data_IF_778888207170
#
_entry.id   IF_778888207170
#
_cell.length_a   1.000
_cell.length_b   1.000
_cell.length_c   1.000
_cell.angle_alpha   90.00
_cell.angle_beta   90.00
_cell.angle_gamma   90.00
#
_symmetry.space_group_name_H-M   'P 1'
#
loop_
_entity.id
_entity.type
_entity.pdbx_description
1 polymer ?
#
# COMPACT_ATOMS: atom_id res chain seq x y z
N UNK A 1 -76.99 -35.27 -48.23
CA UNK A 1 -75.83 -35.90 -48.66
C UNK A 1 -74.65 -34.71 -48.84
N UNK A 2 -74.11 -34.37 -47.89
CA UNK A 2 -72.75 -33.30 -47.83
C UNK A 2 -71.98 -33.79 -47.16
N UNK A 3 -71.03 -34.29 -48.65
CA UNK A 3 -69.62 -34.57 -47.91
C UNK A 3 -68.63 -33.34 -46.72
N UNK A 4 -68.49 -33.78 -46.06
CA UNK A 4 -67.53 -32.57 -45.36
C UNK A 4 -66.35 -33.37 -45.47
N UNK A 5 -65.53 -32.41 -46.22
CA UNK A 5 -64.11 -32.28 -46.18
C UNK A 5 -63.34 -31.46 -45.31
N UNK A 6 -62.25 -32.08 -44.30
CA UNK A 6 -61.77 -31.73 -43.36
C UNK A 6 -61.00 -31.54 -43.66
N UNK A 7 -60.11 -30.06 -43.83
CA UNK A 7 -59.33 -29.42 -43.64
C UNK A 7 -58.57 -29.44 -42.38
N UNK A 8 -57.15 -29.86 -42.47
CA UNK A 8 -56.54 -30.10 -41.46
C UNK A 8 -55.94 -28.83 -41.25
N UNK A 9 -55.52 -28.19 -40.04
CA UNK A 9 -55.29 -26.65 -40.15
C UNK A 9 -53.83 -26.34 -40.56
N UNK A 10 -53.22 -25.93 -41.32
CA UNK A 10 -51.91 -25.37 -41.91
C UNK A 10 -51.13 -25.38 -41.01
N UNK A 11 -51.84 -24.72 -39.47
CA UNK A 11 -50.56 -24.92 -38.63
C UNK A 11 -50.10 -25.96 -37.89
N UNK A 12 -50.93 -27.10 -37.71
CA UNK A 12 -50.42 -28.74 -37.23
C UNK A 12 -49.22 -29.05 -38.43
N UNK A 13 -49.13 -28.62 -39.74
CA UNK A 13 -48.77 -29.37 -40.66
C UNK A 13 -47.42 -28.72 -40.58
N UNK A 14 -47.22 -27.38 -39.83
CA UNK A 14 -46.35 -26.79 -39.87
C UNK A 14 -45.33 -27.18 -38.71
N UNK A 15 -46.13 -27.64 -37.68
CA UNK A 15 -45.28 -27.97 -35.96
C UNK A 15 -45.04 -29.48 -36.21
N UNK A 16 -45.50 -30.30 -37.26
CA UNK A 16 -44.85 -31.44 -37.22
C UNK A 16 -43.25 -31.52 -38.23
N UNK A 17 -43.86 -30.39 -39.16
CA UNK A 17 -42.41 -30.20 -40.01
C UNK A 17 -41.39 -29.52 -39.17
N UNK A 18 -41.81 -28.91 -38.19
CA UNK A 18 -40.70 -28.45 -37.22
C UNK A 18 -40.33 -28.62 -36.34
N UNK A 19 -41.02 -30.31 -36.22
CA UNK A 19 -40.72 -31.54 -34.94
C UNK A 19 -39.52 -32.44 -35.54
N UNK A 20 -40.20 -32.40 -36.93
CA UNK A 20 -39.23 -32.92 -37.83
C UNK A 20 -37.89 -32.75 -38.50
N UNK A 21 -37.98 -31.36 -38.26
CA UNK A 21 -36.24 -30.79 -38.54
C UNK A 21 -35.61 -30.41 -37.33
N UNK A 22 -36.11 -30.39 -36.13
CA UNK A 22 -35.40 -30.79 -34.85
C UNK A 22 -35.00 -32.06 -34.33
N UNK A 23 -35.71 -33.06 -34.58
CA UNK A 23 -35.21 -34.37 -34.84
C UNK A 23 -34.46 -34.55 -35.66
N UNK A 24 -33.90 -34.29 -36.28
CA UNK A 24 -32.45 -33.96 -37.26
C UNK A 24 -31.02 -33.47 -36.52
N UNK A 25 -31.09 -33.26 -35.64
CA UNK A 25 -29.66 -32.76 -34.82
C UNK A 25 -29.62 -34.37 -34.72
N UNK A 26 -29.19 -35.21 -35.81
CA UNK A 26 -27.84 -36.06 -35.21
C UNK A 26 -27.02 -35.43 -34.18
N UNK A 27 -27.06 -36.44 -33.63
CA UNK A 27 -25.79 -35.73 -32.23
C UNK A 27 -24.00 -35.96 -33.04
N UNK A 28 -24.34 -34.70 -33.07
CA UNK A 28 -22.64 -34.67 -33.17
C UNK A 28 -22.09 -34.75 -32.23
N UNK A 29 -21.23 -36.01 -31.75
CA UNK A 29 -20.38 -36.55 -31.47
C UNK A 29 -19.85 -35.38 -30.21
N UNK A 30 -20.50 -35.32 -28.60
CA UNK A 30 -19.77 -34.29 -27.80
C UNK A 30 -18.65 -34.35 -27.30
N UNK A 31 -17.83 -33.84 -28.50
CA UNK A 31 -16.61 -33.46 -27.66
C UNK A 31 -16.39 -33.59 -26.11
N UNK A 32 -15.63 -34.64 -26.10
CA UNK A 32 -15.39 -34.78 -24.35
C UNK A 32 -14.49 -33.53 -23.94
N UNK A 33 -14.38 -33.14 -23.15
CA UNK A 33 -13.61 -32.02 -22.51
C UNK A 33 -12.96 -32.52 -21.14
N UNK A 34 -12.07 -32.81 -21.04
CA UNK A 34 -10.98 -33.28 -20.07
C UNK A 34 -10.08 -32.42 -19.10
N UNK A 35 -9.80 -31.76 -17.76
CA UNK A 35 -9.06 -31.37 -17.39
C UNK A 35 -8.08 -31.88 -17.07
N UNK A 36 -6.80 -31.38 -17.40
CA UNK A 36 -5.62 -32.22 -16.78
C UNK A 36 -4.21 -30.71 -16.26
N UNK A 37 -3.66 -31.15 -15.36
CA UNK A 37 -2.87 -30.26 -14.34
C UNK A 37 -1.36 -30.52 -15.05
N UNK A 38 -0.78 -29.16 -15.58
CA UNK A 38 0.68 -29.27 -15.56
C UNK A 38 1.39 -30.23 -14.35
N UNK A 39 2.44 -31.27 -15.10
CA UNK A 39 3.09 -31.82 -14.42
C UNK A 39 2.18 -32.67 -13.55
N UNK A 40 1.19 -33.19 -14.27
CA UNK A 40 0.34 -34.35 -13.18
C UNK A 40 0.37 -35.14 -14.30
N UNK A 41 -0.56 -36.56 -14.38
CA UNK A 41 -0.95 -37.70 -15.22
C UNK A 41 -2.32 -37.13 -15.66
N UNK A 42 -2.75 -37.85 -16.94
CA UNK A 42 -4.36 -37.84 -17.39
C UNK A 42 -4.56 -39.16 -18.22
N UNK A 43 -5.85 -39.42 -17.97
CA UNK A 43 -5.87 -40.65 -18.89
C UNK A 43 -7.48 -40.09 -19.75
N UNK A 44 -7.47 -40.08 -20.94
CA UNK A 44 -7.98 -40.17 -21.53
C UNK A 44 -8.52 -41.46 -22.46
N UNK A 45 -10.02 -41.12 -22.38
CA UNK A 45 -11.17 -42.38 -22.54
C UNK A 45 -11.32 -42.56 -23.31
N UNK A 46 -10.89 -43.48 -24.17
CA UNK A 46 -12.00 -43.97 -25.53
C UNK A 46 -12.67 -44.99 -25.53
N UNK A 47 -14.68 -44.22 -25.25
CA UNK A 47 -15.27 -44.92 -25.39
C UNK A 47 -15.96 -45.69 -26.41
N UNK A 48 -16.63 -46.43 -25.51
CA UNK A 48 -17.46 -47.44 -26.42
C UNK A 48 -16.78 -48.61 -27.51
N UNK A 49 -15.45 -48.74 -26.85
CA UNK A 49 -14.64 -49.73 -27.75
C UNK A 49 -15.21 -51.42 -27.58
N UNK A 50 -15.36 -51.69 -29.08
CA UNK A 50 -15.99 -53.17 -29.06
C UNK A 50 -15.12 -53.81 -28.86
N UNK A 51 -15.24 -55.10 -28.58
CA UNK A 51 -14.74 -56.58 -28.38
C UNK A 51 -14.18 -57.01 -29.74
N UNK A 52 -14.70 -56.32 -30.80
CA UNK A 52 -14.24 -57.12 -32.00
C UNK A 52 -13.25 -55.97 -32.72
N UNK A 53 -12.83 -55.14 -31.88
CA UNK A 53 -11.57 -54.18 -32.60
C UNK A 53 -10.46 -54.67 -32.86
N UNK A 54 -10.04 -54.68 -33.66
CA UNK A 54 -8.46 -54.95 -34.32
C UNK A 54 -7.36 -54.12 -34.20
N UNK A 55 -7.51 -52.85 -33.44
CA UNK A 55 -7.05 -52.28 -33.01
C UNK A 55 -7.16 -50.67 -32.57
N UNK A 56 -6.41 -49.86 -31.77
CA UNK A 56 -7.06 -48.83 -31.08
C UNK A 56 -5.91 -48.02 -31.21
N UNK A 57 -6.04 -46.60 -32.14
CA UNK A 57 -5.43 -45.52 -32.60
C UNK A 57 -5.42 -44.18 -32.07
N UNK A 58 -4.77 -43.55 -31.39
CA UNK A 58 -4.69 -42.23 -30.93
C UNK A 58 -4.08 -40.94 -31.72
N UNK A 59 -4.57 -40.07 -32.08
CA UNK A 59 -3.98 -38.97 -33.09
C UNK A 59 -4.51 -37.97 -31.95
N UNK A 60 -3.03 -36.66 -31.89
CA UNK A 60 -3.42 -35.48 -31.96
C UNK A 60 -3.58 -34.56 -33.11
N UNK A 61 -4.93 -34.18 -32.90
CA UNK A 61 -5.81 -33.54 -33.77
C UNK A 61 -6.49 -34.44 -34.54
N UNK A 62 -6.38 -34.53 -35.96
CA UNK A 62 -7.60 -34.69 -37.52
C UNK A 62 -6.85 -36.20 -37.69
N UNK A 63 -7.19 -37.25 -37.84
CA UNK A 63 -6.27 -38.72 -37.98
C UNK A 63 -6.25 -38.96 -39.47
N UNK A 64 -7.18 -37.47 -40.82
CA UNK A 64 -6.45 -37.45 -41.81
C UNK A 64 -5.55 -36.57 -42.07
N UNK A 65 -5.02 -35.64 -40.78
CA UNK A 65 -3.79 -34.56 -41.43
C UNK A 65 -3.05 -34.78 -40.53
N UNK A 66 -2.72 -35.58 -39.45
CA UNK A 66 -2.12 -36.06 -38.95
C UNK A 66 -1.16 -37.32 -38.53
N UNK A 67 0.11 -37.58 -38.54
CA UNK A 67 0.41 -38.87 -38.06
C UNK A 67 -0.61 -39.77 -36.60
N UNK A 68 -0.48 -40.94 -36.75
CA UNK A 68 -0.82 -41.50 -35.52
C UNK A 68 0.79 -41.48 -34.12
N UNK A 69 -0.54 -40.89 -32.88
CA UNK A 69 0.60 -40.55 -31.93
C UNK A 69 1.04 -42.07 -30.95
N UNK A 70 -0.33 -42.69 -31.19
CA UNK A 70 0.17 -44.13 -30.48
C UNK A 70 -0.92 -44.96 -30.99
N UNK A 71 -0.47 -46.42 -31.03
CA UNK A 71 -1.37 -48.03 -31.67
C UNK A 71 -1.14 -49.07 -30.99
N UNK A 72 -2.03 -49.01 -30.70
CA UNK A 72 -1.71 -50.82 -29.59
C UNK A 72 -1.08 -51.88 -30.42
N UNK A 73 -0.65 -52.03 -31.57
CA UNK A 73 -0.18 -52.58 -32.29
C UNK A 73 1.70 -51.93 -32.34
N UNK A 74 1.56 -50.97 -32.13
CA UNK A 74 3.11 -50.16 -32.35
C UNK A 74 3.77 -50.08 -30.74
N UNK A 75 5.20 -51.00 -30.61
CA UNK A 75 5.46 -50.98 -29.37
C UNK A 75 6.44 -49.95 -28.82
N UNK A 76 6.38 -48.92 -29.58
CA UNK A 76 7.59 -47.62 -29.00
C UNK A 76 6.55 -45.92 -29.52
N UNK A 77 5.93 -45.73 -28.30
CA UNK A 77 5.51 -44.21 -28.57
C UNK A 77 7.11 -43.12 -28.17
N UNK A 78 6.80 -42.47 -29.80
CA UNK A 78 8.13 -41.29 -29.90
C UNK A 78 8.14 -40.93 -28.49
N UNK A 79 7.48 -40.73 -27.67
CA UNK A 79 7.35 -39.69 -26.21
C UNK A 79 6.97 -40.60 -25.20
N UNK A 80 7.72 -41.18 -24.30
CA UNK A 80 7.61 -41.83 -23.21
C UNK A 80 6.82 -41.80 -22.01
N UNK A 81 6.08 -40.12 -22.42
CA UNK A 81 4.94 -39.70 -21.27
C UNK A 81 4.14 -40.68 -21.57
N UNK A 82 4.03 -40.93 -23.44
CA UNK A 82 2.60 -41.27 -23.45
C UNK A 82 2.38 -42.95 -23.53
N UNK A 83 1.30 -43.42 -22.99
CA UNK A 83 0.99 -45.35 -22.93
C UNK A 83 -0.64 -45.71 -23.03
N UNK A 84 -0.47 -46.87 -23.27
CA UNK A 84 -1.84 -47.19 -23.36
C UNK A 84 -2.23 -47.99 -22.34
N UNK A 85 -3.47 -47.68 -21.61
CA UNK A 85 -4.05 -48.20 -20.86
C UNK A 85 -5.16 -48.79 -20.92
N UNK A 86 -5.61 -50.22 -20.50
CA UNK A 86 -6.40 -51.27 -21.14
C UNK A 86 -6.70 -51.56 -22.67
N UNK A 87 -5.58 -51.64 -23.25
CA UNK A 87 -5.31 -51.55 -24.91
C UNK A 87 -6.38 -50.32 -25.12
N UNK A 88 -6.91 -49.31 -24.84
CA UNK A 88 -7.84 -48.28 -25.71
C UNK A 88 -7.57 -47.25 -25.26
N UNK A 89 -7.60 -46.66 -23.49
CA UNK A 89 -6.89 -45.41 -23.16
C UNK A 89 -5.74 -45.06 -23.09
N UNK A 90 -5.92 -43.50 -23.56
CA UNK A 90 -4.28 -42.94 -23.75
C UNK A 90 -4.09 -42.45 -22.17
N UNK A 91 -2.49 -42.47 -21.57
CA UNK A 91 -2.56 -42.16 -20.42
C UNK A 91 -1.10 -41.35 -20.92
N UNK A 92 -1.38 -39.98 -20.61
CA UNK A 92 -0.07 -39.21 -20.49
C UNK A 92 0.29 -38.72 -19.05
N UNK A 93 1.70 -38.91 -18.76
CA UNK A 93 2.43 -38.56 -17.38
C UNK A 93 3.15 -36.83 -17.72
N UNK A 94 3.15 -36.44 -16.84
CA UNK A 94 4.09 -34.81 -16.73
C UNK A 94 3.46 -34.32 -18.24
N UNK A 95 2.27 -33.99 -18.07
CA UNK A 95 1.96 -33.18 -18.56
C UNK A 95 1.91 -31.78 -18.64
N UNK A 96 2.35 -31.15 -19.93
CA UNK A 96 2.76 -29.72 -20.30
C UNK A 96 1.79 -29.05 -20.82
N UNK A 97 1.93 -27.67 -20.94
CA UNK A 97 1.04 -26.98 -21.36
C UNK A 97 0.76 -27.10 -23.28
N UNK A 98 1.71 -27.77 -23.63
CA UNK A 98 1.82 -28.01 -25.19
C UNK A 98 1.25 -29.41 -25.52
N UNK A 99 0.45 -29.77 -24.50
CA UNK A 99 -0.06 -31.10 -24.34
C UNK A 99 -1.48 -31.13 -24.81
N UNK A 100 -2.15 -29.84 -24.49
CA UNK A 100 -3.56 -28.83 -24.75
C UNK A 100 -3.62 -29.35 -26.74
N UNK A 101 -5.12 -29.45 -26.65
CA UNK A 101 -5.24 -29.62 -28.02
C UNK A 101 -6.42 -30.56 -27.85
N UNK A 102 -6.77 -31.03 -29.12
CA UNK A 102 -8.01 -32.30 -29.52
C UNK A 102 -7.26 -33.49 -29.89
N UNK A 103 -7.84 -34.65 -29.15
CA UNK A 103 -7.52 -36.11 -29.62
C UNK A 103 -8.18 -36.83 -29.77
N UNK A 104 -7.90 -37.63 -30.85
CA UNK A 104 -8.79 -38.69 -31.60
C UNK A 104 -8.46 -40.09 -31.13
N UNK A 105 -9.07 -40.67 -30.97
CA UNK A 105 -8.74 -41.93 -31.14
C UNK A 105 -10.63 -42.94 -31.92
N UNK A 106 -9.98 -43.29 -32.61
CA UNK A 106 -10.12 -44.27 -33.65
C UNK A 106 -10.12 -45.76 -33.31
N UNK A 107 -11.03 -46.41 -33.48
CA UNK A 107 -11.30 -48.10 -33.71
C UNK A 107 -11.21 -48.34 -34.65
N UNK A 108 -10.06 -49.20 -35.16
CA UNK A 108 -10.38 -49.83 -36.28
C UNK A 108 -11.02 -51.25 -36.41
N UNK A 109 -11.95 -51.03 -37.13
CA UNK A 109 -12.88 -52.66 -37.10
C UNK A 109 -12.73 -52.91 -38.93
N UNK A 110 -13.58 -54.30 -38.72
CA UNK A 110 -13.58 -54.77 -40.24
C UNK A 110 -14.40 -53.80 -41.20
N UNK A 111 -15.35 -53.04 -41.07
CA UNK A 111 -16.36 -52.76 -41.90
C UNK A 111 -16.22 -50.99 -41.67
N UNK A 112 -16.17 -50.85 -40.71
CA UNK A 112 -17.08 -49.24 -40.48
C UNK A 112 -15.63 -48.72 -39.09
N UNK A 113 -14.55 -47.85 -39.48
CA UNK A 113 -13.70 -47.02 -37.94
C UNK A 113 -14.76 -46.52 -37.39
N UNK A 114 -14.32 -46.09 -35.75
CA UNK A 114 -15.52 -45.19 -35.07
C UNK A 114 -14.03 -44.48 -34.46
N UNK A 115 -15.00 -43.20 -34.80
CA UNK A 115 -13.47 -42.22 -34.02
C UNK A 115 -14.80 -41.57 -32.74
N UNK A 116 -14.01 -41.56 -31.44
CA UNK A 116 -13.91 -40.66 -30.77
C UNK A 116 -13.16 -39.46 -30.33
N UNK A 117 -13.62 -38.27 -30.29
CA UNK A 117 -12.90 -37.46 -29.94
C UNK A 117 -12.98 -36.70 -28.59
N UNK A 118 -11.88 -36.28 -27.92
CA UNK A 118 -11.57 -35.92 -26.61
C UNK A 118 -11.03 -34.36 -26.49
N UNK A 119 -10.87 -33.37 -25.69
CA UNK A 119 -10.10 -32.49 -26.10
C UNK A 119 -9.79 -31.97 -24.34
N UNK A 120 -8.76 -32.32 -24.71
CA UNK A 120 -7.88 -31.48 -23.20
C UNK A 120 -7.20 -30.48 -23.17
N UNK A 121 -7.57 -29.65 -22.00
CA UNK A 121 -7.24 -28.33 -21.60
C UNK A 121 -5.95 -28.41 -20.48
N UNK A 122 -5.07 -27.89 -20.68
CA UNK A 122 -4.18 -27.84 -19.53
C UNK A 122 -4.50 -26.88 -18.58
N UNK A 123 -4.52 -27.12 -17.44
CA UNK A 123 -4.25 -26.24 -16.18
C UNK A 123 -3.36 -26.06 -15.61
N UNK A 124 -3.29 -24.50 -15.45
CA UNK A 124 -1.72 -24.47 -14.23
C UNK A 124 -2.52 -23.56 -13.87
N UNK A 125 -3.13 -23.76 -12.11
CA UNK A 125 -3.70 -23.20 -10.75
C UNK A 125 -2.56 -22.24 -10.58
N UNK A 126 -2.97 -20.59 -10.07
CA UNK A 126 -2.35 -20.05 -9.37
C UNK A 126 -1.40 -20.77 -8.31
N UNK A 127 -0.25 -19.93 -8.20
CA UNK A 127 1.02 -20.09 -7.48
C UNK A 127 0.86 -20.08 -6.10
N UNK A 128 0.52 -18.59 -6.41
CA UNK A 128 0.02 -17.67 -5.08
C UNK A 128 -1.36 -17.77 -4.45
N UNK A 129 -1.55 -17.09 -3.02
CA UNK A 129 -2.94 -16.91 -2.37
C UNK A 129 -3.40 -15.58 -3.10
N UNK A 130 -4.66 -15.64 -3.23
CA UNK A 130 -5.26 -14.30 -3.78
C UNK A 130 -4.82 -13.53 -2.22
N UNK A 131 -4.71 -11.92 -3.22
CA UNK A 131 -4.22 -10.77 -2.49
C UNK A 131 -5.74 -9.97 -2.63
N UNK A 132 -6.28 -9.38 -1.54
CA UNK A 132 -7.42 -8.33 -0.91
C UNK A 132 -7.16 -6.88 -0.72
N UNK A 133 -7.61 -6.19 -1.31
CA UNK A 133 -7.52 -4.50 -0.63
C UNK A 133 -8.74 -3.40 -0.59
N UNK A 134 -8.96 -2.64 -0.28
CA UNK A 134 -9.69 -1.64 -0.49
C UNK A 134 -9.52 -0.56 -0.69
N UNK A 135 -10.03 0.53 -1.85
CA UNK A 135 -9.74 1.56 -1.96
C UNK A 135 -11.05 2.43 -1.92
N UNK A 136 -10.91 3.73 -1.58
CA UNK A 136 -11.63 4.65 -2.57
C UNK A 136 -11.66 5.16 -3.57
N UNK A 137 -13.01 5.67 -3.93
CA UNK A 137 -13.49 6.19 -5.26
C UNK A 137 -12.58 7.50 -5.42
N UNK A 138 -12.44 7.99 -6.57
CA UNK A 138 -12.10 9.52 -6.85
C UNK A 138 -13.35 10.14 -6.02
N UNK A 139 -14.70 10.14 -5.66
CA UNK A 139 -15.19 10.87 -5.07
C UNK A 139 -15.38 10.44 -3.68
N UNK A 140 -14.38 9.95 -2.83
CA UNK A 140 -14.21 9.22 -1.75
C UNK A 140 -15.30 8.69 -0.83
N UNK A 141 -16.48 8.76 -2.03
CA UNK A 141 -17.67 8.38 -1.17
C UNK A 141 -18.12 7.08 -1.56
N UNK A 142 -17.55 6.16 -2.59
CA UNK A 142 -18.28 4.71 -2.66
C UNK A 142 -16.64 3.83 -2.17
N UNK A 143 -17.03 2.75 -2.13
CA UNK A 143 -15.58 1.67 -1.66
C UNK A 143 -15.17 0.71 -2.44
N UNK A 144 -14.29 0.75 -2.87
CA UNK A 144 -13.83 -0.03 -3.71
C UNK A 144 -12.83 -1.51 -3.50
N UNK A 145 -13.56 -2.77 -3.68
CA UNK A 145 -12.84 -3.88 -3.04
C UNK A 145 -12.17 -4.47 -4.52
N UNK A 146 -11.08 -5.30 -4.09
CA UNK A 146 -10.20 -5.35 -5.10
C UNK A 146 -9.77 -6.98 -4.55
N UNK A 147 -9.80 -7.77 -5.68
CA UNK A 147 -9.58 -9.05 -5.42
C UNK A 147 -8.37 -9.69 -6.69
N UNK A 148 -7.57 -10.05 -6.47
CA UNK A 148 -6.42 -10.53 -7.60
C UNK A 148 -5.49 -11.48 -7.09
N UNK A 149 -5.68 -12.78 -8.45
CA UNK A 149 -5.04 -14.20 -8.14
C UNK A 149 -4.49 -14.35 -9.27
N UNK A 150 -3.31 -13.95 -9.77
CA UNK A 150 -2.58 -13.64 -11.14
C UNK A 150 -2.00 -15.23 -11.46
N UNK A 151 -1.90 -15.57 -12.79
CA UNK A 151 -0.93 -16.93 -12.68
C UNK A 151 -1.63 -17.80 -13.32
N UNK A 152 -3.11 -18.51 -13.42
CA UNK A 152 -3.69 -19.38 -13.60
C UNK A 152 -4.24 -19.31 -15.00
N UNK A 153 -3.99 -20.77 -15.53
CA UNK A 153 -5.01 -20.85 -17.05
C UNK A 153 -5.75 -22.27 -16.69
N UNK A 154 -6.86 -22.04 -16.92
CA UNK A 154 -7.97 -20.70 -17.38
C UNK A 154 -7.77 -20.46 -16.24
N UNK A 155 -8.08 -19.02 -16.76
CA UNK A 155 -8.29 -18.02 -15.70
C UNK A 155 -9.34 -18.31 -14.11
N UNK A 156 -8.93 -17.85 -12.74
CA UNK A 156 -9.52 -18.42 -11.64
C UNK A 156 -10.75 -17.44 -11.74
N UNK A 157 -11.47 -18.12 -11.26
CA UNK A 157 -12.87 -17.28 -10.75
C UNK A 157 -13.08 -16.98 -9.90
N UNK A 158 -13.36 -15.88 -9.53
CA UNK A 158 -13.17 -14.64 -8.40
C UNK A 158 -14.56 -13.92 -7.37
N UNK A 159 -14.83 -14.45 -6.32
CA UNK A 159 -16.03 -13.93 -5.88
C UNK A 159 -16.03 -13.23 -4.63
N UNK A 160 -16.67 -11.98 -4.24
CA UNK A 160 -16.68 -11.48 -3.03
C UNK A 160 -18.00 -11.91 -2.25
N UNK A 161 -17.47 -12.27 -1.21
CA UNK A 161 -18.63 -12.49 -0.19
C UNK A 161 -18.67 -11.66 1.08
N UNK A 162 -20.09 -10.88 1.65
CA UNK A 162 -20.74 -11.00 2.91
C UNK A 162 -20.96 -11.58 3.62
N UNK A 163 -20.57 -11.87 4.87
CA UNK A 163 -21.16 -12.90 6.10
C UNK A 163 -21.72 -14.65 5.25
N UNK A 164 -20.57 -14.96 4.22
CA UNK A 164 -21.44 -15.95 3.50
C UNK A 164 -22.16 -16.08 2.62
N UNK A 165 -22.58 -14.20 1.53
CA UNK A 165 -23.87 -14.87 0.87
C UNK A 165 -22.85 -13.79 -0.17
N UNK A 166 -22.73 -14.28 -1.75
CA UNK A 166 -22.41 -13.81 -2.22
C UNK A 166 -22.96 -12.21 -2.72
N UNK A 167 -21.91 -11.17 -2.74
CA UNK A 167 -21.85 -9.44 -2.65
C UNK A 167 -22.95 -9.22 -4.23
N UNK A 168 -22.93 -10.13 -5.12
CA UNK A 168 -22.86 -9.31 -6.85
C UNK A 168 -24.50 -9.43 -6.44
N UNK A 169 -24.87 -10.30 -5.79
CA UNK A 169 -26.67 -10.06 -5.67
C UNK A 169 -27.54 -9.26 -4.39
N UNK A 170 -26.18 -8.64 -4.24
CA UNK A 170 -26.29 -7.89 -3.01
C UNK A 170 -27.17 -6.01 -3.93
N UNK A 171 -28.12 -5.45 -3.58
CA UNK A 171 -28.61 -4.29 -4.28
C UNK A 171 -28.12 -2.89 -3.49
N UNK A 172 -26.75 -2.87 -2.94
CA UNK A 172 -25.76 -2.05 -2.67
C UNK A 172 -24.51 -1.89 -3.49
N UNK A 173 -24.46 -3.13 -4.74
CA UNK A 173 -23.74 -2.93 -5.74
C UNK A 173 -23.85 -2.66 -6.49
N UNK A 174 -22.90 -0.91 -6.75
CA UNK A 174 -22.79 -0.47 -8.01
C UNK A 174 -22.38 -1.00 -8.88
N UNK A 175 -21.31 -1.83 -9.45
CA UNK A 175 -20.87 -1.74 -10.12
C UNK A 175 -20.01 -3.00 -10.11
N UNK A 176 -19.39 -4.14 -10.69
CA UNK A 176 -18.83 -5.27 -10.93
C UNK A 176 -18.43 -5.30 -12.22
N UNK A 177 -17.01 -5.69 -11.92
CA UNK A 177 -15.77 -5.54 -13.03
C UNK A 177 -14.64 -6.85 -12.38
N UNK A 178 -14.79 -8.08 -13.70
CA UNK A 178 -14.01 -9.03 -13.80
C UNK A 178 -12.79 -8.63 -14.69
N UNK A 179 -11.61 -8.88 -14.60
CA UNK A 179 -10.65 -8.93 -15.76
C UNK A 179 -10.19 -10.87 -15.60
N UNK A 180 -8.97 -10.92 -16.37
CA UNK A 180 -8.29 -12.48 -16.16
C UNK A 180 -7.89 -12.95 -14.89
N UNK A 181 -7.53 -11.94 -14.22
CA UNK A 181 -7.03 -12.51 -12.82
C UNK A 181 -7.79 -11.69 -11.67
N UNK A 182 -8.37 -10.35 -11.58
CA UNK A 182 -8.77 -9.33 -10.79
C UNK A 182 -10.14 -9.32 -10.68
N UNK A 183 -10.64 -9.56 -9.67
CA UNK A 183 -12.19 -8.64 -9.92
C UNK A 183 -12.45 -7.67 -9.22
N UNK A 184 -13.28 -6.76 -9.27
CA UNK A 184 -13.35 -5.11 -8.65
C UNK A 184 -14.86 -5.38 -8.35
N UNK A 185 -15.19 -5.02 -7.24
CA UNK A 185 -16.78 -4.63 -6.58
C UNK A 185 -16.51 -3.63 -6.19
N UNK A 186 -17.66 -2.11 -6.65
CA UNK A 186 -17.57 -1.01 -6.05
C UNK A 186 -19.45 -0.83 -5.48
N UNK A 187 -18.62 -0.61 -4.73
CA UNK A 187 -19.97 -0.34 -3.51
C UNK A 187 -20.69 1.04 -2.68
N UNK A 188 -21.79 0.65 -2.11
CA UNK A 188 -22.43 2.20 -2.05
C UNK A 188 -22.05 2.33 -0.05
N UNK A 189 -21.96 3.59 -0.17
CA UNK A 189 -21.35 3.79 1.87
C UNK A 189 -22.39 3.40 2.23
N UNK A 190 -23.44 3.84 2.04
CA UNK A 190 -24.68 3.45 3.16
C UNK A 190 -25.03 2.60 3.83
N UNK A 191 -24.56 1.17 3.27
CA UNK A 191 -24.54 0.18 3.93
C UNK A 191 -23.08 -0.44 5.16
N UNK A 192 -22.42 0.29 4.93
CA UNK A 192 -20.50 0.25 5.63
C UNK A 192 -20.85 0.61 6.87
N UNK A 193 -19.84 -0.34 7.50
CA UNK A 193 -19.92 -0.26 9.10
C UNK A 193 -18.85 -0.71 9.65
N UNK A 194 -18.36 0.32 10.54
CA UNK A 194 -16.99 -0.13 11.05
C UNK A 194 -17.08 -2.16 11.77
N UNK A 195 -15.65 -2.14 11.06
CA UNK A 195 -15.12 -3.37 11.52
C UNK A 195 -16.01 -4.53 10.16
N UNK A 196 -16.92 -4.14 9.56
CA UNK A 196 -17.05 -4.91 8.30
C UNK A 196 -16.06 -5.55 7.62
N UNK A 197 -16.66 -6.99 7.58
CA UNK A 197 -15.39 -7.93 6.80
C UNK A 197 -16.16 -8.13 5.66
N UNK A 198 -15.14 -8.09 4.50
CA UNK A 198 -15.43 -8.71 3.21
C UNK A 198 -14.49 -9.59 2.85
N UNK A 199 -14.67 -10.83 1.82
CA UNK A 199 -14.13 -12.01 2.26
C UNK A 199 -13.82 -12.38 0.41
N UNK A 200 -12.99 -11.81 -0.06
CA UNK A 200 -13.01 -12.73 -1.73
C UNK A 200 -12.10 -14.38 -1.85
N UNK A 201 -12.80 -14.87 -2.26
CA UNK A 201 -12.87 -16.43 -2.59
C UNK A 201 -12.68 -16.71 -3.86
N UNK A 202 -11.60 -17.51 -4.56
CA UNK A 202 -10.71 -17.84 -5.46
C UNK A 202 -11.03 -19.38 -6.23
N UNK A 203 -11.87 -19.50 -7.06
CA UNK A 203 -12.00 -21.11 -7.90
C UNK A 203 -11.28 -21.21 -8.71
N UNK A 204 -10.67 -22.31 -9.11
CA UNK A 204 -9.67 -22.91 -10.27
C UNK A 204 -10.16 -24.40 -10.37
N UNK A 205 -10.55 -25.01 -12.25
CA UNK A 205 -10.73 -26.40 -12.27
C UNK A 205 -10.53 -27.28 -11.55
N UNK A 206 -8.59 -27.21 -11.65
CA UNK A 206 -8.27 -28.41 -11.07
C UNK A 206 -7.65 -28.37 -9.70
N UNK A 207 -8.24 -26.83 -8.60
CA UNK A 207 -7.50 -27.06 -7.75
C UNK A 207 -9.08 -27.61 -6.57
N UNK A 208 -8.72 -28.39 -5.93
CA UNK A 208 -10.56 -28.53 -5.44
C UNK A 208 -10.29 -27.33 -3.57
N UNK A 209 -9.28 -26.88 -3.30
CA UNK A 209 -8.86 -26.22 -2.09
C UNK A 209 -9.53 -24.58 -2.91
N UNK A 210 -10.66 -24.25 -1.89
CA UNK A 210 -10.81 -22.53 -2.36
C UNK A 210 -10.19 -21.47 -1.56
N UNK A 211 -9.14 -20.90 -2.19
CA UNK A 211 -8.31 -19.97 -1.62
C UNK A 211 -8.89 -19.05 -1.46
N UNK A 212 -8.34 -18.19 0.13
CA UNK A 212 -9.44 -17.15 0.32
C UNK A 212 -8.76 -15.95 0.50
N UNK A 213 -8.94 -14.47 0.49
CA UNK A 213 -8.46 -13.81 1.33
C UNK A 213 -9.53 -12.36 2.18
N UNK A 214 -9.44 -11.80 2.37
CA UNK A 214 -9.97 -11.05 3.28
C UNK A 214 -9.84 -9.50 3.70
N UNK A 215 -10.55 -8.68 3.82
CA UNK A 215 -10.30 -7.18 3.91
C UNK A 215 -11.56 -6.94 5.28
N UNK A 216 -11.16 -6.15 6.26
CA UNK A 216 -12.09 -5.35 7.09
C UNK A 216 -11.76 -3.94 7.07
N UNK A 217 -12.98 -3.39 6.64
CA UNK A 217 -13.13 -2.17 6.41
C UNK A 217 -13.05 -1.33 8.01
N UNK A 218 -11.83 -0.27 8.21
CA UNK A 218 -11.94 0.25 9.23
C UNK A 218 -12.51 2.03 9.06
N UNK A 219 -13.17 2.41 9.90
CA UNK A 219 -13.66 3.70 10.22
C UNK A 219 -11.92 4.76 10.40
N UNK A 220 -11.65 5.54 10.20
CA UNK A 220 -10.55 6.65 10.49
C UNK A 220 -10.33 6.67 12.10
N UNK A 221 -9.33 6.27 12.47
CA UNK A 221 -8.81 6.78 13.96
C UNK A 221 -7.65 8.12 13.90
N UNK A 222 -7.77 8.91 14.55
CA UNK A 222 -6.94 10.24 14.34
C UNK A 222 -6.08 10.36 15.81
N UNK A 223 -4.84 10.89 15.44
CA UNK A 223 -3.96 11.20 16.78
C UNK A 223 -3.52 12.45 16.19
N UNK A 224 -3.31 13.29 17.26
CA UNK A 224 -2.19 14.61 17.14
C UNK A 224 -1.40 14.77 17.85
N UNK A 225 -0.43 15.60 17.92
CA UNK A 225 0.99 16.18 18.29
C UNK A 225 -0.05 16.77 19.58
N UNK A 226 0.52 17.38 20.90
CA UNK A 226 -0.39 18.05 21.99
C UNK A 226 0.01 19.91 21.56
N UNK A 227 -1.02 20.15 21.89
CA UNK A 227 -1.02 21.64 21.77
C UNK A 227 -0.06 22.66 21.46
N UNK A 228 0.27 22.91 20.34
CA UNK A 228 1.32 24.11 20.01
C UNK A 228 1.43 25.64 20.27
N UNK A 229 2.27 26.17 20.83
CA UNK A 229 2.76 27.30 20.83
C UNK A 229 3.61 28.14 19.63
N UNK A 230 3.21 28.90 19.00
CA UNK A 230 4.39 29.66 18.39
C UNK A 230 4.43 31.32 18.92
N UNK A 231 5.56 32.01 18.67
CA UNK A 231 5.57 32.94 18.67
C UNK A 231 5.22 33.85 17.47
N UNK A 232 4.75 35.15 18.08
CA UNK A 232 4.14 36.10 16.38
C UNK A 232 5.51 36.30 15.66
N UNK A 233 5.63 35.98 14.94
CA UNK A 233 6.68 35.99 13.26
C UNK A 233 7.14 34.99 13.44
N UNK A 234 7.24 33.62 13.93
CA UNK A 234 7.64 32.23 13.40
C UNK A 234 6.74 31.40 12.73
N UNK A 235 7.46 30.15 12.65
CA UNK A 235 6.28 29.54 11.61
C UNK A 235 5.99 28.11 12.49
N UNK A 236 4.98 27.55 12.54
CA UNK A 236 4.38 26.37 13.39
C UNK A 236 4.12 25.31 12.46
N UNK A 237 4.31 24.47 12.75
CA UNK A 237 3.59 23.05 11.89
C UNK A 237 2.68 22.15 12.99
N UNK A 238 1.47 21.95 12.70
CA UNK A 238 0.35 21.30 13.27
C UNK A 238 0.52 19.81 12.25
N UNK A 239 0.38 18.61 12.88
CA UNK A 239 0.77 17.35 12.57
C UNK A 239 -0.33 16.44 12.96
N UNK A 240 -1.18 16.03 12.20
CA UNK A 240 -2.14 15.02 11.88
C UNK A 240 -1.86 13.81 11.53
N UNK A 241 -2.10 12.99 12.28
CA UNK A 241 -2.03 11.37 11.78
C UNK A 241 -3.02 10.52 11.93
N UNK A 242 -3.35 9.31 10.74
CA UNK A 242 -4.50 8.69 10.91
C UNK A 242 -3.91 7.17 11.41
N UNK A 243 -3.78 6.52 12.27
CA UNK A 243 -3.53 5.65 13.18
C UNK A 243 -3.78 4.33 12.38
N UNK A 244 -5.18 4.22 12.59
CA UNK A 244 -6.25 3.09 11.57
C UNK A 244 -7.08 3.39 10.54
N UNK A 245 -7.63 2.86 9.74
CA UNK A 245 -8.58 3.28 8.59
C UNK A 245 -8.32 2.63 7.18
N UNK A 246 -9.30 1.82 6.93
CA UNK A 246 -9.38 1.07 5.59
C UNK A 246 -10.79 1.14 4.59
N UNK A 247 -10.69 2.07 3.60
CA UNK A 247 -9.18 2.04 2.79
C UNK A 247 -9.00 3.33 3.60
N UNK A 248 -7.72 3.97 2.54
CA UNK A 248 -6.76 5.15 3.20
C UNK A 248 -7.78 6.11 3.35
N UNK A 249 -7.54 7.30 4.45
CA UNK A 249 -8.70 8.24 4.72
C UNK A 249 -8.41 9.38 3.62
N UNK A 250 -8.88 10.51 3.23
CA UNK A 250 -8.46 11.77 2.82
C UNK A 250 -8.34 12.71 3.94
N UNK A 251 -7.05 13.22 4.32
CA UNK A 251 -6.90 14.52 5.47
C UNK A 251 -7.69 15.70 4.86
N UNK A 252 -8.16 16.36 5.20
CA UNK A 252 -8.13 17.86 5.14
C UNK A 252 -8.20 18.65 6.09
N UNK A 253 -8.17 20.02 6.50
CA UNK A 253 -7.91 20.84 7.47
C UNK A 253 -8.91 21.80 7.66
N UNK A 254 -9.53 22.09 8.61
CA UNK A 254 -11.06 23.03 8.34
C UNK A 254 -10.27 24.54 9.70
N UNK A 255 -10.16 25.59 9.20
CA UNK A 255 -10.41 26.87 10.55
C UNK A 255 -11.51 26.35 11.20
N UNK A 256 -11.54 26.96 12.77
CA UNK A 256 -12.47 27.12 13.78
C UNK A 256 -13.85 26.29 13.17
N UNK A 257 -15.08 26.30 14.27
CA UNK A 257 -16.61 25.88 14.17
C UNK A 257 -17.26 26.71 13.91
N UNK A 258 -16.74 28.06 14.07
CA UNK A 258 -17.88 28.81 14.23
C UNK A 258 -18.66 29.95 13.37
N UNK A 259 -17.91 29.22 11.61
CA UNK A 259 -17.91 29.30 10.14
C UNK A 259 -18.45 28.28 9.32
N UNK A 260 -19.30 28.10 8.63
CA UNK A 260 -19.36 27.46 7.57
C UNK A 260 -18.32 26.63 7.03
N UNK A 261 -17.88 25.19 7.22
CA UNK A 261 -16.69 24.46 7.07
C UNK A 261 -15.48 24.94 5.76
N UNK A 262 -14.76 26.16 5.93
CA UNK A 262 -14.09 26.15 4.96
C UNK A 262 -13.03 25.55 4.93
N UNK A 263 -12.13 24.57 3.87
CA UNK A 263 -11.02 23.67 4.01
C UNK A 263 -10.26 25.10 4.22
N UNK A 264 -9.21 25.01 4.51
CA UNK A 264 -8.14 26.07 4.09
C UNK A 264 -7.33 25.23 3.59
N UNK A 265 -7.13 25.92 2.21
CA UNK A 265 -6.27 25.81 0.93
C UNK A 265 -5.18 26.16 1.25
N UNK A 266 -3.90 25.25 0.62
CA UNK A 266 -2.59 25.47 0.35
C UNK A 266 -2.35 26.62 -0.26
N UNK A 267 -1.62 27.56 0.29
CA UNK A 267 -1.61 28.84 -0.51
C UNK A 267 -0.93 29.62 0.59
N UNK A 268 -0.47 31.06 0.27
CA UNK A 268 -0.02 32.22 1.00
C UNK A 268 0.49 31.66 2.30
N UNK A 269 0.29 31.69 3.40
CA UNK A 269 0.77 31.33 4.33
C UNK A 269 0.73 29.69 4.71
N UNK A 270 -0.21 29.18 4.32
CA UNK A 270 -0.74 27.78 4.83
C UNK A 270 -0.01 27.30 3.98
N UNK A 271 0.73 26.06 4.25
CA UNK A 271 1.92 24.88 3.68
C UNK A 271 1.05 23.93 4.47
N UNK A 272 0.51 22.85 3.65
CA UNK A 272 -0.03 21.67 3.60
C UNK A 272 0.41 20.33 3.01
N UNK A 273 1.29 19.51 3.77
CA UNK A 273 2.02 18.69 3.35
C UNK A 273 1.55 17.28 3.68
N UNK A 274 0.48 16.33 2.77
CA UNK A 274 0.42 14.81 3.12
C UNK A 274 1.11 14.18 2.53
N UNK A 275 1.85 12.83 3.58
CA UNK A 275 2.65 12.20 3.58
C UNK A 275 1.99 10.80 3.75
N UNK A 276 1.37 9.94 3.24
CA UNK A 276 1.32 8.36 3.05
C UNK A 276 -0.29 8.79 4.67
N UNK A 277 -0.33 8.41 5.44
CA UNK A 277 -1.35 8.47 7.16
C UNK A 277 -1.12 9.92 7.71
N UNK A 278 -0.20 11.13 7.48
CA UNK A 278 0.01 11.82 7.71
C UNK A 278 0.27 13.23 7.25
N UNK A 279 -0.90 13.98 7.49
CA UNK A 279 -0.49 15.45 7.27
C UNK A 279 -0.44 16.38 8.27
N UNK A 280 0.37 17.22 6.89
CA UNK A 280 1.17 18.65 7.94
C UNK A 280 0.57 19.61 7.93
N UNK A 281 0.01 20.67 8.92
CA UNK A 281 -0.24 22.09 8.80
C UNK A 281 0.43 22.80 8.71
N UNK A 282 1.86 23.78 7.90
CA UNK A 282 2.79 24.65 8.31
C UNK A 282 2.14 25.79 8.29
N UNK A 283 1.89 26.77 9.29
CA UNK A 283 1.62 27.96 9.20
C UNK A 283 2.89 29.21 9.61
N UNK A 284 3.20 30.19 8.00
CA UNK A 284 4.31 31.16 8.68
C UNK A 284 3.77 32.66 9.16
N UNK A 285 4.91 32.45 9.55
CA UNK A 285 4.62 34.31 10.09
C UNK A 285 3.12 33.89 11.51
N UNK A 286 3.38 33.58 11.94
CA UNK A 286 2.69 33.41 12.91
C UNK A 286 2.35 35.19 13.45
N UNK A 287 0.35 34.89 13.47
CA UNK A 287 0.00 36.36 14.12
C UNK A 287 -0.77 36.29 15.15
N UNK A 288 -0.85 37.14 16.33
CA UNK A 288 -1.49 37.37 17.36
C UNK A 288 -3.02 37.76 17.00
N UNK A 289 -4.03 37.15 17.37
CA UNK A 289 -5.18 37.14 17.05
C UNK A 289 -6.14 36.69 15.61
N UNK A 290 -5.40 36.34 15.02
CA UNK A 290 -5.32 35.80 13.53
C UNK A 290 -5.46 34.23 13.74
N UNK A 291 -4.12 33.68 14.16
CA UNK A 291 -4.10 32.28 13.85
C UNK A 291 -3.85 31.48 15.62
N UNK A 292 -4.27 31.85 16.47
CA UNK A 292 -4.89 31.60 17.79
C UNK A 292 -6.20 30.57 17.62
N UNK A 293 -6.18 29.61 18.13
CA UNK A 293 -7.38 28.78 18.42
C UNK A 293 -7.36 27.40 17.91
N UNK A 294 -8.32 26.47 17.87
CA UNK A 294 -8.32 25.36 17.20
C UNK A 294 -8.81 25.22 15.81
N UNK A 295 -7.60 24.29 15.38
CA UNK A 295 -7.73 23.78 13.57
C UNK A 295 -8.80 22.25 14.07
N UNK A 296 -9.47 22.68 12.72
CA UNK A 296 -9.98 20.57 12.78
C UNK A 296 -9.25 20.00 11.32
N UNK A 297 -8.41 18.69 12.13
CA UNK A 297 -8.23 17.83 11.45
C UNK A 297 -9.05 16.57 11.24
N UNK A 298 -9.58 16.44 9.41
CA UNK A 298 -10.91 16.04 9.24
C UNK A 298 -10.06 14.85 8.66
N UNK A 299 -10.65 13.46 8.58
CA UNK A 299 -10.21 11.96 7.99
C UNK A 299 -11.45 11.93 7.51
N UNK A 300 -11.60 11.72 5.95
CA UNK A 300 -12.55 10.90 5.65
C UNK A 300 -12.24 9.74 4.75
N UNK A 301 -13.26 8.72 4.80
CA UNK A 301 -13.23 7.51 3.76
C UNK A 301 -14.51 6.83 3.58
N UNK A 302 -15.01 6.00 3.21
CA UNK A 302 -16.36 5.51 2.71
C UNK A 302 -16.92 5.10 3.80
N UNK A 303 -16.07 4.71 4.65
CA UNK A 303 -17.14 4.30 6.32
C UNK A 303 -17.41 5.24 7.06
N UNK A 304 -16.86 6.94 6.71
CA UNK A 304 -17.28 7.60 7.63
C UNK A 304 -16.41 8.96 7.33
N UNK A 305 -16.72 9.59 8.65
CA UNK A 305 -15.65 10.81 9.27
C UNK A 305 -15.27 10.80 10.82
N UNK A 306 -13.95 11.33 10.75
CA UNK A 306 -13.56 11.30 11.77
C UNK A 306 -12.67 13.02 12.12
N UNK A 307 -13.55 13.50 12.90
CA UNK A 307 -12.33 15.08 13.16
C UNK A 307 -11.64 15.02 14.20
N UNK A 308 -10.45 15.75 14.69
CA UNK A 308 -9.78 16.40 15.52
C UNK A 308 -9.10 17.35 15.59
N UNK A 309 -9.31 17.81 16.87
CA UNK A 309 -8.92 19.49 17.39
C UNK A 309 -7.64 19.47 17.76
N UNK A 310 -7.35 20.37 16.81
CA UNK A 310 -5.59 20.81 17.09
C UNK A 310 -5.68 22.47 17.29
N UNK A 311 -5.20 22.83 18.66
CA UNK A 311 -5.33 23.97 19.09
C UNK A 311 -3.75 24.67 19.28
N UNK A 312 -3.78 25.89 18.22
CA UNK A 312 -2.51 26.56 18.78
C UNK A 312 -2.45 27.75 19.99
N UNK A 313 -1.60 27.88 20.31
CA UNK A 313 -1.99 29.38 20.91
C UNK A 313 -0.37 30.22 20.54
N UNK A 314 -0.96 31.45 20.19
CA UNK A 314 0.41 32.47 19.72
C UNK A 314 0.47 33.53 20.66
N UNK A 315 1.47 33.51 21.46
CA UNK A 315 2.33 34.26 22.06
C UNK A 315 3.04 35.54 21.51
N UNK A 316 3.28 36.59 22.04
CA UNK A 316 4.30 37.23 21.91
C UNK A 316 5.52 37.48 22.66
N UNK A 317 6.88 37.17 21.69
CA UNK A 317 7.66 36.91 22.31
C UNK A 317 8.15 38.20 23.74
N UNK A 318 8.47 38.08 24.24
CA UNK A 318 8.89 38.72 25.82
C UNK A 318 10.12 39.43 25.53
N UNK A 319 10.35 40.54 25.36
CA UNK A 319 11.60 41.63 25.21
C UNK A 319 12.42 41.59 26.73
N UNK A 320 13.22 40.22 26.65
CA UNK A 320 14.02 40.18 27.86
C UNK A 320 15.10 40.64 28.59
N UNK A 321 15.35 41.69 27.03
CA UNK A 321 16.53 42.61 27.32
C UNK A 321 15.73 44.03 27.97
N UNK A 322 14.08 44.36 27.30
CA UNK A 322 13.86 45.69 27.87
C UNK A 322 13.61 45.18 29.46
N UNK A 323 12.95 43.97 29.78
CA UNK A 323 12.66 43.88 31.31
C UNK A 323 13.99 43.99 32.01
N UNK A 324 14.72 42.99 31.21
CA UNK A 324 16.18 43.26 32.42
C UNK A 324 16.92 44.34 32.36
N UNK A 325 16.94 45.25 30.90
CA UNK A 325 17.61 46.55 31.28
C UNK A 325 16.37 47.77 32.46
N UNK A 326 15.13 47.26 32.48
CA UNK A 326 14.59 48.04 33.47
C UNK A 326 14.73 47.52 35.22
N UNK A 327 14.66 46.12 35.17
CA UNK A 327 15.00 45.91 36.60
C UNK A 327 16.67 46.30 36.96
N UNK A 328 17.66 46.36 35.87
CA UNK A 328 18.92 47.13 36.48
C UNK A 328 18.86 48.34 36.42
N UNK A 329 17.71 49.45 35.75
CA UNK A 329 18.06 50.49 35.96
C UNK A 329 17.14 50.92 37.50
N UNK A 330 16.07 49.78 37.37
CA UNK A 330 15.48 49.98 38.65
C UNK A 330 16.47 50.16 40.53
N UNK A 331 17.50 48.92 39.84
CA UNK A 331 18.63 48.56 41.04
C UNK A 331 19.09 50.17 41.26
N UNK A 332 19.51 50.28 40.06
CA UNK A 332 20.64 51.63 40.15
C UNK A 332 20.09 52.17 41.19
N UNK A 333 18.57 52.75 40.50
CA UNK A 333 18.11 53.79 41.18
C UNK A 333 18.05 53.78 42.82
N UNK A 334 17.56 52.62 42.92
CA UNK A 334 17.00 52.53 44.72
C UNK A 334 18.48 52.48 45.06
N UNK A 335 19.55 51.42 44.43
CA UNK A 335 21.13 51.92 45.20
C UNK A 335 21.55 53.71 45.45
N UNK A 336 21.17 54.23 44.15
CA UNK A 336 21.92 55.84 44.07
C UNK A 336 21.14 56.51 45.78
N UNK A 337 19.24 56.60 45.74
CA UNK A 337 18.46 56.78 46.44
C UNK A 337 18.85 56.20 48.10
N UNK A 338 19.01 54.90 48.21
CA UNK A 338 19.38 54.62 49.58
C UNK A 338 21.00 55.55 49.70
N UNK A 339 21.85 55.15 49.08
CA UNK A 339 23.16 56.10 49.33
C UNK A 339 22.99 57.53 49.62
N UNK A 340 21.98 57.89 48.23
CA UNK A 340 21.86 59.78 48.84
C UNK A 340 20.85 60.15 50.73
N UNK A 341 20.32 59.32 50.46
CA UNK A 341 20.06 59.14 52.26
C UNK A 341 20.75 58.92 53.15
N UNK A 342 21.49 57.60 53.33
CA UNK A 342 22.45 57.37 53.73
C UNK A 342 23.62 58.48 54.32
N UNK A 343 24.32 59.27 52.89
CA UNK A 343 24.70 60.49 53.32
C UNK A 343 24.44 61.52 53.31
N UNK A 344 22.79 61.86 53.51
CA UNK A 344 22.03 63.46 53.65
C UNK A 344 21.95 62.76 55.73
N UNK A 345 21.72 61.69 56.43
CA UNK A 345 21.79 61.16 57.54
C UNK A 345 22.94 61.23 58.15
N UNK A 346 24.07 60.98 57.40
CA UNK A 346 25.63 60.78 57.95
C UNK A 346 26.64 61.35 57.32
N UNK A 347 26.87 63.08 57.46
CA UNK A 347 27.32 63.58 56.65
C UNK A 347 29.15 63.36 56.78
N UNK A 348 29.49 62.28 58.35
CA UNK A 348 30.70 62.11 58.31
C UNK A 348 31.02 61.54 57.45
N UNK A 349 30.63 60.35 56.65
CA UNK A 349 30.98 59.08 55.85
C UNK A 349 31.68 60.18 54.58
N UNK A 350 31.12 61.04 54.42
CA UNK A 350 31.22 61.69 53.24
C UNK A 350 32.79 62.09 53.41
N UNK A 351 33.51 62.62 54.55
CA UNK A 351 34.75 63.02 54.77
C UNK A 351 35.77 62.16 55.01
N UNK A 352 35.29 60.79 55.11
CA UNK A 352 36.63 59.65 55.13
C UNK A 352 36.20 58.89 53.30
N UNK A 353 35.39 59.18 52.72
CA UNK A 353 35.74 58.96 51.36
C UNK A 353 37.29 59.98 50.85
N UNK A 354 37.43 60.43 51.32
CA UNK A 354 38.10 61.86 50.74
C UNK A 354 39.80 61.76 51.09
N UNK A 355 39.75 61.30 52.40
CA UNK A 355 41.14 61.10 53.17
C UNK A 355 41.53 59.99 52.54
N UNK A 356 41.52 59.29 51.28
CA UNK A 356 42.36 58.14 51.05
C UNK A 356 42.62 58.16 49.57
N UNK A 357 43.36 59.22 49.26
CA UNK A 357 44.27 59.14 47.94
C UNK A 357 45.61 58.66 48.98
N UNK A 358 46.25 57.90 48.80
CA UNK A 358 47.75 58.28 48.81
C UNK A 358 48.31 58.78 47.61
N UNK A 359 49.18 59.74 47.59
CA UNK A 359 49.71 60.33 46.82
C UNK A 359 51.08 59.59 46.64
N UNK A 360 51.12 59.07 45.75
CA UNK A 360 52.67 58.68 45.33
C UNK A 360 52.22 59.61 43.90
N UNK A 361 53.23 60.31 43.39
CA UNK A 361 53.93 61.11 42.44
C UNK A 361 54.27 60.04 41.23
N UNK A 362 54.55 60.59 40.13
CA UNK A 362 55.28 60.88 38.94
C UNK A 362 54.85 59.70 37.62
N UNK A 363 55.01 60.61 36.66
CA UNK A 363 54.97 60.08 35.16
C UNK A 363 53.62 60.25 34.27
N UNK A 364 53.98 61.78 33.67
CA UNK A 364 52.51 61.96 32.55
C UNK A 364 52.62 60.78 31.53
N UNK A 365 51.53 60.95 31.38
CA UNK A 365 51.32 60.47 29.90
C UNK A 365 49.89 61.31 29.76
N UNK A 366 50.01 62.33 28.13
CA UNK A 366 49.04 62.79 28.07
C UNK A 366 47.93 61.70 27.31
N UNK A 367 46.38 61.74 27.92
CA UNK A 367 45.87 61.49 27.19
C UNK A 367 45.01 62.96 26.11
N UNK A 368 44.98 62.41 24.85
CA UNK A 368 44.68 63.20 23.65
C UNK A 368 43.35 62.64 23.46
N UNK A 369 42.35 63.47 24.03
CA UNK A 369 40.82 63.53 23.33
C UNK A 369 40.91 63.77 21.78
N UNK A 370 40.59 62.15 21.03
CA UNK A 370 39.85 63.07 19.49
C UNK A 370 38.62 62.52 19.20
N UNK A 371 37.82 63.38 19.38
CA UNK A 371 36.82 63.42 18.69
C UNK A 371 37.09 63.09 16.89
N UNK A 372 36.36 62.09 16.12
CA UNK A 372 36.41 61.76 14.76
C UNK A 372 34.64 61.44 14.60
N UNK A 373 34.36 62.16 14.40
CA UNK A 373 33.03 62.02 13.20
C UNK A 373 33.10 61.40 12.02
N UNK A 374 32.57 60.62 10.99
CA UNK A 374 32.22 60.42 9.81
C UNK A 374 32.84 59.41 9.24
N UNK A 375 32.32 58.93 8.83
CA UNK A 375 32.18 58.29 6.89
C UNK A 375 33.08 57.43 6.30
N UNK A 376 32.63 56.26 5.61
CA UNK A 376 32.92 55.55 4.66
C UNK A 376 33.54 54.66 4.24
N UNK A 377 33.35 53.21 3.53
CA UNK A 377 33.92 52.63 2.61
C UNK A 377 35.42 51.72 2.84
N UNK A 378 35.33 50.59 2.88
CA UNK A 378 36.43 50.23 1.77
C UNK A 378 37.18 48.84 1.93
N UNK A 379 36.73 47.56 2.32
CA UNK A 379 37.39 46.68 1.47
C UNK A 379 39.25 46.23 2.10
N UNK A 380 38.93 44.76 2.24
CA UNK A 380 40.15 44.41 2.15
C UNK A 380 41.16 43.83 3.23
N UNK A 381 41.49 42.74 2.76
CA UNK A 381 42.35 41.57 3.13
C UNK A 381 43.52 41.34 4.53
N UNK A 382 43.59 40.31 4.68
CA UNK A 382 44.85 39.21 5.78
C UNK A 382 45.09 39.71 6.82
N UNK A 383 45.50 38.07 7.19
CA UNK A 383 46.86 38.30 8.00
C UNK A 383 47.10 38.70 9.15
N UNK A 384 47.40 37.11 9.88
CA UNK A 384 48.22 37.24 10.77
C UNK A 384 48.68 37.44 12.21
N UNK A 385 48.86 36.14 12.54
CA UNK A 385 49.66 35.40 13.86
C UNK A 385 49.88 36.25 14.99
N UNK A 386 49.78 35.08 16.08
CA UNK A 386 50.72 34.83 17.17
C UNK A 386 49.86 35.06 18.73
N UNK A 387 49.77 33.52 18.92
CA UNK A 387 50.40 32.68 20.16
C UNK A 387 50.54 33.39 21.62
N UNK A 388 50.21 32.54 22.47
CA UNK A 388 50.68 32.31 23.45
C UNK A 388 49.90 32.33 25.03
N UNK A 389 49.92 31.13 25.11
CA UNK A 389 50.04 30.51 26.41
C UNK A 389 49.54 30.91 27.86
N UNK A 390 48.99 30.26 28.26
CA UNK A 390 49.05 29.07 29.40
C UNK A 390 48.44 29.72 30.16
N UNK A 391 47.91 29.19 31.39
CA UNK A 391 48.06 27.88 32.40
C UNK A 391 46.65 27.57 33.35
N UNK A 392 46.00 26.90 33.40
CA UNK A 392 45.68 25.69 34.33
C UNK A 392 44.50 26.76 35.33
N UNK A 393 43.74 25.59 35.79
CA UNK A 393 43.36 24.04 36.47
C UNK A 393 42.02 24.01 36.53
N UNK A 394 41.86 22.56 36.57
CA UNK A 394 40.97 22.05 37.88
C UNK A 394 39.38 22.26 38.03
N UNK A 395 38.41 21.84 37.80
CA UNK A 395 38.31 20.01 37.73
C UNK A 395 36.52 19.68 38.11
N UNK A 396 36.45 18.97 37.19
CA UNK A 396 35.83 17.54 37.11
C UNK A 396 33.93 17.47 36.92
N UNK A 397 33.59 16.77 36.58
CA UNK A 397 32.82 15.21 36.25
C UNK A 397 31.73 15.64 35.77
N UNK A 398 31.57 14.82 34.02
CA UNK A 398 30.72 13.49 34.12
C UNK A 398 29.49 13.67 33.10
N UNK A 399 29.87 13.43 32.11
CA UNK A 399 29.13 11.97 31.33
C UNK A 399 28.59 12.35 30.41
N UNK A 400 28.88 11.64 29.27
CA UNK A 400 28.62 10.89 28.01
C UNK A 400 27.91 11.19 27.05
N UNK A 401 28.18 11.74 25.84
CA UNK A 401 28.62 11.10 24.78
C UNK A 401 27.59 10.29 23.44
N UNK A 402 27.06 10.99 22.74
CA UNK A 402 26.96 10.34 21.22
C UNK A 402 27.21 11.25 20.51
N UNK A 403 28.24 10.98 19.52
CA UNK A 403 28.46 11.73 18.26
C UNK A 403 27.84 11.09 17.20
N UNK A 404 27.77 12.20 16.03
CA UNK A 404 27.19 12.02 14.81
C UNK A 404 27.92 11.26 14.28
N UNK A 405 27.15 10.44 12.21
CA UNK A 405 28.09 9.43 11.77
C UNK A 405 28.33 10.88 10.75
N UNK A 406 29.39 10.55 10.05
CA UNK A 406 29.83 11.10 8.86
C UNK A 406 29.22 10.51 7.59
N UNK A 407 28.79 11.39 6.59
CA UNK A 407 28.37 10.93 5.34
C UNK A 407 29.61 10.88 4.85
N UNK A 408 29.83 10.00 3.42
CA UNK A 408 30.50 10.06 1.96
C UNK A 408 30.57 9.03 1.16
N UNK A 409 29.51 9.56 0.29
CA UNK A 409 29.88 9.41 -1.02
C UNK A 409 30.65 8.77 -1.76
N UNK A 410 29.85 7.69 -2.91
CA UNK A 410 30.46 7.32 -4.43
C UNK A 410 31.90 6.69 -4.29
N UNK A 411 31.50 5.63 -4.80
CA UNK A 411 32.18 5.37 -6.92
C UNK A 411 31.37 3.58 -6.99
N UNK A 412 30.95 3.32 -7.77
CA UNK A 412 30.94 2.31 -9.45
C UNK A 412 32.43 1.54 -9.19
N UNK A 413 31.81 0.15 -9.55
CA UNK A 413 33.16 -0.73 -9.92
C UNK A 413 32.65 -2.17 -9.45
N UNK A 414 32.05 -2.63 -10.39
CA UNK A 414 32.65 -4.33 -11.27
C UNK A 414 32.96 -5.14 -10.70
N UNK A 415 31.86 -6.48 -10.65
CA UNK A 415 32.72 -7.75 -11.12
C UNK A 415 33.44 -8.77 -10.14
N UNK A 416 32.64 -10.13 -10.31
CA UNK A 416 33.43 -11.23 -10.47
C UNK A 416 33.38 -11.87 -8.97
N UNK A 417 32.51 -13.46 -8.78
CA UNK A 417 33.55 -14.62 -8.71
C UNK A 417 33.34 -14.65 -7.24
N UNK A 418 32.99 -16.55 -7.41
CA UNK A 418 33.18 -18.02 -7.01
C UNK A 418 33.50 -18.08 -5.34
N UNK A 419 32.76 -19.20 -5.12
CA UNK A 419 33.00 -20.82 -4.50
C UNK A 419 33.22 -20.37 -3.24
N UNK A 420 31.69 -21.52 -2.52
CA UNK A 420 31.83 -22.62 -1.54
C UNK A 420 31.61 -22.27 0.18
N UNK A 421 30.77 -22.87 0.38
CA UNK A 421 30.91 -24.09 0.68
C UNK A 421 29.64 -24.61 1.91
N UNK A 422 28.55 -25.82 2.37
CA UNK A 422 28.67 -26.33 2.63
C UNK A 422 28.78 -26.37 4.04
N UNK A 423 27.85 -26.26 4.88
CA UNK A 423 27.23 -27.36 5.98
C UNK A 423 26.08 -27.52 6.71
N UNK A 424 25.52 -28.87 6.58
CA UNK A 424 24.18 -29.48 7.18
C UNK A 424 24.71 -29.55 8.29
N UNK A 425 23.41 -29.56 9.00
CA UNK A 425 22.96 -30.13 10.45
C UNK A 425 21.60 -30.43 10.60
N UNK A 426 21.25 -31.57 10.60
CA UNK A 426 20.52 -32.48 10.89
C UNK A 426 20.37 -32.73 12.34
N UNK A 427 19.60 -32.63 12.84
CA UNK A 427 18.76 -33.09 14.04
C UNK A 427 17.10 -33.08 14.17
N UNK A 428 16.70 -34.52 13.84
CA UNK A 428 15.98 -35.41 14.76
C UNK A 428 15.31 -34.88 15.78
N UNK A 429 13.89 -36.23 15.22
CA UNK A 429 12.77 -36.52 15.89
C UNK A 429 13.06 -36.79 17.34
N UNK A 430 11.67 -36.38 18.00
CA UNK A 430 11.16 -37.30 18.91
C UNK A 430 9.41 -37.00 19.26
N UNK A 431 9.45 -38.49 19.15
CA UNK A 431 7.79 -38.69 19.01
C UNK A 431 7.18 -39.09 20.22
N UNK A 432 5.89 -38.41 21.06
CA UNK A 432 5.14 -39.46 21.55
C UNK A 432 3.96 -38.44 21.76
N UNK A 433 2.99 -38.89 21.74
CA UNK A 433 1.84 -39.65 21.67
C UNK A 433 0.89 -39.57 23.33
N UNK A 434 -0.31 -39.15 23.17
CA UNK A 434 -1.50 -39.65 23.75
C UNK A 434 -2.65 -38.88 23.06
#
# INVERSE_FOLDING_TARGET
MQRLGGMLPARLVLALCFWRLVSRREAAGTDEVVFGQVGGSILLLCRNVSKEASEVVWFQGDPHSFPPLFSSRVSFPRDVRFSLVDNSSLSITELRVQDEGNYTCREVLNKTDHEHRVQLLVANPPQAAPKCWAESSSSGLMLQLFCSWPGGYPHPTLHWREEGQDLENSSWVISSTSSSDTHVETLNSSHLSHRKVFKCVGSHLVKQEQPACTVEIKLPSLESEPPQTCFVGDNVTLTCRVTEGTPAARLSWLRDISQPEEEIQPGGRFLIAQEGNVSRLTIQNCSQGTDGGCYVCKAQNPVGLRELFVCLTVKQPVNIVGVVGAVVVLSLLTVLTVTGVVLYYNPLLCLRACSAVPRNADSGDVLVLVDSEDDEEGKGSEEALGSCTEHEAMALVGGSRAQPAHLNHLTEGDEDELHRGVSAQEVREETRGS
#
